data_IF_139559960691
#
_entry.id   IF_139559960691
#
_cell.length_a   1.000
_cell.length_b   1.000
_cell.length_c   1.000
_cell.angle_alpha   90.00
_cell.angle_beta   90.00
_cell.angle_gamma   90.00
#
_symmetry.space_group_name_H-M   'P 1'
#
loop_
_entity.id
_entity.type
_entity.pdbx_description
1 polymer ?
#
# COMPACT_ATOMS: atom_id res chain seq x y z
N UNK A 1 -15.03 -29.41 24.37
CA UNK A 1 -14.36 -28.15 23.76
C UNK A 1 -14.15 -27.32 24.73
N UNK A 2 -12.54 -26.62 25.33
CA UNK A 2 -12.12 -25.34 26.18
C UNK A 2 -12.30 -24.44 25.07
N UNK A 3 -13.37 -23.51 25.44
CA UNK A 3 -13.15 -22.30 24.82
C UNK A 3 -11.87 -21.24 25.29
N UNK A 4 -11.11 -20.41 24.43
CA UNK A 4 -10.27 -19.65 25.17
C UNK A 4 -11.17 -18.26 24.80
N UNK A 5 -11.98 -17.75 26.10
CA UNK A 5 -12.39 -16.48 25.90
C UNK A 5 -11.39 -15.42 25.84
N UNK A 6 -11.10 -14.37 24.77
CA UNK A 6 -9.76 -14.08 24.63
C UNK A 6 -10.94 -12.49 24.08
N UNK A 7 -9.90 -11.11 24.69
CA UNK A 7 -10.57 -9.86 24.01
C UNK A 7 -10.92 -9.38 22.70
N UNK A 8 -10.27 -10.35 21.87
CA UNK A 8 -10.36 -10.39 20.43
C UNK A 8 -11.95 -11.62 20.20
N UNK A 9 -12.27 -12.71 20.64
CA UNK A 9 -13.25 -13.11 20.85
C UNK A 9 -14.60 -12.65 21.23
N UNK A 10 -14.44 -11.60 22.35
CA UNK A 10 -15.45 -11.20 22.76
C UNK A 10 -15.88 -9.51 21.75
N UNK A 11 -14.75 -9.40 21.21
CA UNK A 11 -15.10 -8.26 20.12
C UNK A 11 -15.60 -9.04 18.85
N UNK A 12 -15.78 -9.90 18.37
CA UNK A 12 -16.14 -10.71 17.10
C UNK A 12 -17.50 -11.16 17.68
N UNK A 13 -17.51 -11.72 18.86
CA UNK A 13 -19.40 -11.88 19.48
C UNK A 13 -19.69 -10.52 19.42
N UNK A 14 -19.58 -9.58 19.85
CA UNK A 14 -19.91 -7.99 19.73
C UNK A 14 -20.41 -7.62 18.51
N UNK A 15 -19.53 -7.70 17.35
CA UNK A 15 -19.60 -7.51 15.90
C UNK A 15 -20.58 -8.64 15.24
N UNK A 16 -20.40 -9.50 15.85
CA UNK A 16 -21.73 -10.87 14.97
C UNK A 16 -22.95 -10.50 15.76
N UNK A 17 -22.88 -9.74 16.58
CA UNK A 17 -24.34 -9.66 16.98
C UNK A 17 -24.80 -8.43 16.51
N UNK A 18 -24.25 -7.37 16.45
CA UNK A 18 -24.55 -6.19 15.93
C UNK A 18 -24.67 -6.19 14.24
N UNK A 19 -24.32 -7.23 13.41
CA UNK A 19 -24.43 -7.22 12.41
C UNK A 19 -25.45 -8.26 11.44
N UNK A 20 -26.10 -8.87 12.65
CA UNK A 20 -26.71 -10.13 12.43
C UNK A 20 -26.41 -11.44 11.93
N UNK A 21 -25.11 -11.41 11.74
CA UNK A 21 -24.08 -13.04 11.51
C UNK A 21 -24.18 -13.96 12.67
N UNK A 22 -24.68 -13.55 13.73
CA UNK A 22 -25.18 -14.27 14.31
C UNK A 22 -24.20 -16.15 14.20
N UNK A 23 -23.36 -15.49 14.40
CA UNK A 23 -21.74 -16.54 14.43
C UNK A 23 -22.46 -17.26 15.68
N UNK A 24 -22.02 -19.00 15.76
CA UNK A 24 -22.13 -19.75 16.96
C UNK A 24 -20.82 -19.70 18.11
N UNK A 25 -20.26 -19.73 18.63
CA UNK A 25 -19.82 -19.83 19.57
C UNK A 25 -18.04 -20.52 19.18
N UNK A 26 -18.57 -22.04 18.62
CA UNK A 26 -17.58 -22.48 17.73
C UNK A 26 -17.12 -21.88 16.45
N UNK A 27 -17.51 -21.29 15.64
CA UNK A 27 -17.46 -20.55 14.70
C UNK A 27 -16.33 -19.45 15.20
N UNK A 28 -16.53 -18.19 16.50
CA UNK A 28 -15.91 -17.45 17.02
C UNK A 28 -14.62 -17.81 17.35
N UNK A 29 -14.39 -19.20 18.45
CA UNK A 29 -13.61 -19.35 18.90
C UNK A 29 -12.45 -20.31 17.72
N UNK A 30 -13.27 -20.52 16.59
CA UNK A 30 -12.28 -20.78 15.59
C UNK A 30 -11.87 -19.42 14.87
N UNK A 31 -12.54 -18.20 14.30
CA UNK A 31 -11.95 -16.89 14.33
C UNK A 31 -11.14 -16.22 15.56
N UNK A 32 -11.40 -16.28 16.69
CA UNK A 32 -10.46 -15.84 17.51
C UNK A 32 -9.31 -16.31 17.66
N UNK A 33 -9.12 -17.47 17.30
CA UNK A 33 -7.68 -18.17 17.81
C UNK A 33 -7.13 -18.17 16.67
N UNK A 34 -6.59 -17.27 15.05
CA UNK A 34 -6.67 -16.66 13.87
C UNK A 34 -5.50 -15.59 14.80
N UNK A 35 -4.49 -14.78 13.50
CA UNK A 35 -4.23 -13.92 13.88
C UNK A 35 -4.41 -12.37 13.50
N UNK A 36 -5.81 -12.43 13.69
CA UNK A 36 -7.00 -11.56 13.59
C UNK A 36 -6.52 -10.18 14.12
N UNK A 37 -5.91 -10.83 15.63
CA UNK A 37 -5.48 -9.52 16.49
C UNK A 37 -4.63 -8.09 15.42
N UNK A 38 -3.81 -8.75 14.69
CA UNK A 38 -2.56 -8.04 14.20
C UNK A 38 -3.11 -7.30 13.12
N UNK A 39 -4.73 -7.52 12.78
CA UNK A 39 -5.26 -6.44 11.63
C UNK A 39 -7.16 -6.01 11.38
N UNK A 40 -7.24 -6.51 12.80
CA UNK A 40 -8.15 -5.67 13.02
C UNK A 40 -8.70 -4.38 12.69
N UNK A 41 -8.27 -3.70 12.82
CA UNK A 41 -8.13 -1.99 11.94
C UNK A 41 -8.59 -2.52 10.08
N UNK A 42 -8.09 -3.37 9.84
CA UNK A 42 -8.69 -3.93 8.24
C UNK A 42 -10.28 -4.75 8.11
N UNK A 43 -9.81 -5.31 9.34
CA UNK A 43 -11.50 -6.37 9.21
C UNK A 43 -12.57 -5.34 9.43
N UNK A 44 -12.43 -3.93 10.31
CA UNK A 44 -13.46 -3.22 10.95
C UNK A 44 -13.69 -2.46 9.60
N UNK A 45 -12.76 -1.87 8.81
CA UNK A 45 -12.65 -1.33 7.47
C UNK A 45 -13.50 -2.00 6.59
N UNK A 46 -13.23 -3.24 6.15
CA UNK A 46 -14.23 -4.01 5.46
C UNK A 46 -15.83 -4.21 5.78
N UNK A 47 -16.03 -4.68 7.01
CA UNK A 47 -17.16 -4.88 7.63
C UNK A 47 -18.10 -3.08 7.31
N UNK A 48 -17.66 -2.63 6.64
CA UNK A 48 -18.62 -1.09 6.31
C UNK A 48 -19.21 -1.88 5.43
N UNK A 49 -18.69 -2.68 4.45
CA UNK A 49 -19.75 -3.25 3.07
C UNK A 49 -20.00 -4.71 3.47
N UNK A 50 -19.82 -5.12 4.31
CA UNK A 50 -20.38 -6.41 4.43
C UNK A 50 -20.56 -7.26 5.75
N UNK A 51 -20.96 -8.30 6.31
CA UNK A 51 -20.74 -8.37 7.62
C UNK A 51 -20.08 -9.56 7.81
N UNK A 52 -19.45 -10.39 9.16
CA UNK A 52 -18.48 -10.73 9.71
C UNK A 52 -18.23 -11.93 8.74
N UNK A 53 -19.91 -12.76 8.91
CA UNK A 53 -19.80 -14.01 8.12
C UNK A 53 -19.72 -14.23 7.05
N UNK A 54 -20.02 -13.38 6.16
CA UNK A 54 -19.93 -13.18 4.53
C UNK A 54 -18.29 -13.16 4.27
N UNK A 55 -17.62 -11.82 5.05
CA UNK A 55 -16.15 -11.69 4.76
C UNK A 55 -15.37 -13.09 5.02
N UNK A 56 -15.54 -13.72 6.21
CA UNK A 56 -14.95 -14.75 6.54
C UNK A 56 -15.20 -15.95 5.60
N UNK A 57 -16.59 -16.72 4.97
CA UNK A 57 -16.65 -17.22 4.26
C UNK A 57 -16.06 -17.03 2.85
N UNK A 58 -16.04 -16.24 2.58
CA UNK A 58 -15.47 -15.24 0.95
C UNK A 58 -13.55 -15.25 1.34
N UNK A 59 -12.74 -14.87 2.70
CA UNK A 59 -11.47 -15.23 2.69
C UNK A 59 -11.19 -16.54 2.77
N UNK A 60 -11.94 -17.59 3.12
CA UNK A 60 -12.03 -19.05 3.47
C UNK A 60 -11.63 -19.28 1.91
N UNK A 61 -12.87 -19.02 1.09
CA UNK A 61 -13.05 -19.75 -0.49
C UNK A 61 -11.99 -18.77 -0.97
N UNK A 62 -11.27 -17.79 -1.12
CA UNK A 62 -10.23 -17.26 -2.05
C UNK A 62 -8.85 -18.12 -1.32
N UNK A 63 -8.24 -18.21 -0.31
CA UNK A 63 -7.40 -18.84 0.01
C UNK A 63 -7.47 -19.84 0.04
N UNK A 64 -8.42 -21.37 -0.42
CA UNK A 64 -8.64 -22.92 -0.45
C UNK A 64 -8.85 -23.08 -1.60
N UNK A 65 -8.62 -21.76 -2.61
CA UNK A 65 -8.82 -22.19 -4.29
C UNK A 65 -7.66 -23.40 -4.29
N UNK A 66 -7.96 -24.36 -5.29
CA UNK A 66 -7.69 -25.57 -5.49
C UNK A 66 -6.79 -25.74 -6.58
N UNK A 67 -7.67 -24.76 -7.64
CA UNK A 67 -6.67 -24.71 -8.63
C UNK A 67 -5.17 -24.09 -8.52
N UNK A 68 -4.18 -24.83 -9.15
CA UNK A 68 -2.89 -24.45 -9.11
C UNK A 68 -2.69 -22.86 -9.74
N UNK A 69 -3.50 -22.58 -10.99
CA UNK A 69 -3.45 -21.55 -11.71
C UNK A 69 -4.22 -20.48 -11.52
N UNK A 70 -5.03 -20.78 -10.32
CA UNK A 70 -6.11 -19.52 -9.81
C UNK A 70 -4.99 -19.52 -8.22
N UNK A 71 -4.71 -20.44 -7.75
CA UNK A 71 -3.69 -19.94 -6.21
C UNK A 71 -2.93 -18.97 -6.41
N UNK A 72 -3.52 -17.54 -5.68
CA UNK A 72 -2.76 -16.52 -5.39
C UNK A 72 -2.64 -16.49 -4.39
N UNK A 73 -3.25 -17.20 -3.09
CA UNK A 73 -2.83 -16.72 -1.82
C UNK A 73 -2.08 -17.85 -0.84
N UNK A 74 -1.32 -17.43 -0.12
CA UNK A 74 -1.11 -18.62 0.79
C UNK A 74 -1.38 -18.40 2.65
N UNK A 75 -2.01 -17.00 2.52
CA UNK A 75 -2.11 -16.83 4.12
C UNK A 75 -3.79 -15.99 3.76
N UNK A 76 -4.56 -15.67 4.45
CA UNK A 76 -5.55 -15.22 4.94
C UNK A 76 -5.35 -13.56 4.80
N UNK A 77 -4.21 -13.06 5.81
CA UNK A 77 -3.98 -11.77 5.67
C UNK A 77 -3.95 -10.88 4.01
N UNK A 78 -3.27 -12.14 3.31
CA UNK A 78 -2.93 -11.86 1.56
C UNK A 78 -4.16 -11.17 1.01
N UNK A 79 -5.56 -12.44 1.66
CA UNK A 79 -6.46 -12.40 0.74
C UNK A 79 -7.00 -10.59 1.71
N UNK A 80 -7.10 -10.27 2.52
CA UNK A 80 -7.73 -9.29 3.48
C UNK A 80 -7.19 -8.27 2.75
N UNK A 81 -5.87 -8.06 2.51
CA UNK A 81 -5.05 -7.07 1.93
C UNK A 81 -5.70 -6.90 0.64
N UNK A 82 -5.48 -7.98 -0.25
CA UNK A 82 -5.98 -7.78 -1.56
C UNK A 82 -7.60 -7.37 -2.08
N UNK A 83 -8.20 -7.44 -0.79
CA UNK A 83 -9.72 -7.32 -0.97
C UNK A 83 -9.86 -5.94 -1.19
N UNK A 84 -9.19 -5.36 0.23
CA UNK A 84 -9.38 -4.31 0.88
C UNK A 84 -9.05 -2.92 0.11
N UNK A 85 -8.10 -3.51 -0.99
CA UNK A 85 -7.34 -2.59 -2.24
C UNK A 85 -8.25 -2.50 -3.39
N UNK A 86 -8.42 -3.65 -3.80
CA UNK A 86 -9.41 -4.09 -4.72
C UNK A 86 -10.75 -3.21 -4.14
N UNK A 87 -11.34 -2.90 -3.12
CA UNK A 87 -12.74 -2.22 -2.82
C UNK A 87 -12.37 -0.79 -2.63
N UNK A 88 -10.67 -0.44 -2.59
CA UNK A 88 -10.58 0.81 -2.90
C UNK A 88 -10.44 1.31 -4.46
N UNK A 89 -10.35 0.67 -5.29
CA UNK A 89 -9.89 0.30 -6.70
C UNK A 89 -11.72 0.91 -7.05
N UNK A 90 -12.76 -0.24 -6.15
CA UNK A 90 -14.27 -0.05 -6.80
C UNK A 90 -14.35 1.23 -6.75
N UNK A 91 -14.20 2.07 -5.86
CA UNK A 91 -14.29 2.96 -4.88
C UNK A 91 -13.83 3.92 -6.55
N UNK A 92 -12.67 4.14 -6.45
CA UNK A 92 -12.13 5.37 -7.46
C UNK A 92 -12.63 4.81 -8.80
N UNK A 93 -12.98 3.69 -9.35
CA UNK A 93 -13.86 3.14 -10.65
C UNK A 93 -15.55 3.83 -10.55
N UNK A 94 -15.90 4.45 -9.12
CA UNK A 94 -17.47 4.68 -9.46
C UNK A 94 -18.47 3.22 -9.23
N UNK A 95 -17.68 2.07 -9.38
CA UNK A 95 -18.29 0.55 -8.95
C UNK A 95 -19.31 0.93 -7.71
N UNK A 96 -20.64 0.08 -8.25
CA UNK A 96 -21.60 0.09 -7.20
C UNK A 96 -21.29 -1.21 -6.45
N UNK A 97 -20.73 -0.96 -5.11
CA UNK A 97 -19.85 -2.33 -4.07
C UNK A 97 -21.11 -2.42 -3.19
N UNK A 98 -22.65 -2.25 -3.43
CA UNK A 98 -23.85 -2.55 -2.85
C UNK A 98 -24.41 -3.94 -3.85
N UNK A 99 -23.70 -4.55 -5.15
CA UNK A 99 -23.97 -5.66 -5.52
C UNK A 99 -22.80 -6.64 -5.05
N UNK A 100 -23.13 -7.72 -5.00
CA UNK A 100 -22.34 -8.79 -4.43
C UNK A 100 -20.96 -9.49 -5.26
N UNK A 101 -21.95 -9.75 -6.56
CA UNK A 101 -20.98 -9.59 -7.81
C UNK A 101 -19.30 -9.34 -7.60
N UNK A 102 -19.89 -7.61 -7.38
CA UNK A 102 -18.78 -6.55 -7.51
C UNK A 102 -18.31 -6.91 -5.74
N UNK A 103 -19.17 -6.71 -4.98
CA UNK A 103 -17.91 -6.65 -3.76
C UNK A 103 -17.41 -8.34 -3.18
N UNK A 104 -18.23 -9.13 -3.92
CA UNK A 104 -17.24 -10.71 -3.85
C UNK A 104 -17.01 -11.27 -5.08
N UNK A 105 -15.80 -11.21 -5.80
CA UNK A 105 -15.58 -11.40 -7.42
C UNK A 105 -15.13 -12.59 -6.94
N UNK A 106 -15.68 -13.33 -8.04
CA UNK A 106 -15.21 -14.79 -8.15
C UNK A 106 -13.39 -15.34 -7.99
N UNK A 107 -12.99 -14.23 -8.59
CA UNK A 107 -11.32 -14.67 -8.59
C UNK A 107 -10.62 -13.13 -7.75
N UNK A 108 -10.14 -12.68 -7.00
CA UNK A 108 -10.49 -11.43 -6.36
C UNK A 108 -8.81 -10.98 -7.09
N UNK A 109 -7.72 -11.60 -7.22
CA UNK A 109 -6.76 -11.65 -7.96
C UNK A 109 -6.81 -11.08 -9.30
N UNK A 110 -7.77 -11.78 -9.87
CA UNK A 110 -7.65 -10.96 -11.27
C UNK A 110 -9.08 -9.65 -11.35
N UNK A 111 -10.18 -9.72 -10.85
CA UNK A 111 -10.59 -8.54 -10.61
C UNK A 111 -9.72 -7.30 -10.04
N UNK A 112 -8.89 -7.66 -9.12
CA UNK A 112 -7.93 -6.41 -8.88
C UNK A 112 -6.64 -6.23 -9.58
N UNK A 113 -6.28 -6.79 -10.01
CA UNK A 113 -5.05 -6.48 -11.78
C UNK A 113 -6.06 -6.25 -12.69
N UNK A 114 -7.82 -6.56 -12.86
CA UNK A 114 -8.29 -5.37 -13.64
C UNK A 114 -8.72 -3.77 -13.72
N UNK A 115 -9.24 -3.90 -11.84
CA UNK A 115 -9.77 -2.96 -11.56
C UNK A 115 -8.07 -2.01 -11.58
N UNK A 116 -7.21 -2.42 -11.19
CA UNK A 116 -5.67 -1.66 -11.44
C UNK A 116 -6.06 -1.20 -12.73
N UNK A 117 -5.69 -1.94 -13.86
CA UNK A 117 -5.84 -1.54 -15.55
C UNK A 117 -6.63 -0.60 -15.84
N UNK A 118 -7.91 -0.56 -15.19
CA UNK A 118 -9.08 0.44 -15.47
C UNK A 118 -8.67 1.85 -14.82
N UNK A 119 -8.39 1.78 -13.40
CA UNK A 119 -7.40 3.11 -12.85
C UNK A 119 -6.63 3.37 -13.56
N UNK A 120 -6.15 3.02 -14.25
CA UNK A 120 -4.48 3.19 -14.98
C UNK A 120 -5.00 4.20 -16.54
N UNK A 121 -5.99 3.40 -17.19
CA UNK A 121 -6.92 3.86 -18.42
C UNK A 121 -7.39 5.11 -17.70
N UNK A 122 -7.96 5.82 -16.74
CA UNK A 122 -8.83 6.80 -16.70
C UNK A 122 -8.30 7.91 -15.63
N UNK A 123 -7.03 7.17 -15.25
CA UNK A 123 -5.74 8.18 -14.44
C UNK A 123 -5.30 9.08 -15.42
N UNK A 124 -4.45 7.90 -16.51
CA UNK A 124 -3.50 8.85 -17.22
C UNK A 124 -3.77 9.69 -18.12
N UNK A 125 -4.84 10.25 -18.41
CA UNK A 125 -4.96 11.88 -19.24
C UNK A 125 -4.79 12.87 -18.50
N UNK A 126 -5.89 13.13 -17.46
CA UNK A 126 -5.99 13.66 -16.23
C UNK A 126 -4.89 14.22 -15.15
N UNK A 127 -4.44 13.24 -14.87
CA UNK A 127 -3.59 13.41 -13.76
C UNK A 127 -1.97 13.48 -14.32
N UNK A 128 -1.46 12.47 -15.76
CA UNK A 128 -0.55 13.27 -16.49
C UNK A 128 -0.45 14.97 -16.60
N UNK A 129 -1.48 15.63 -17.23
CA UNK A 129 -1.65 16.99 -17.18
C UNK A 129 -1.45 17.63 -15.71
N UNK A 130 -2.03 17.50 -14.90
CA UNK A 130 -1.90 17.62 -13.26
C UNK A 130 -0.29 17.68 -12.71
N UNK A 131 0.85 16.52 -13.20
CA UNK A 131 1.58 15.96 -12.83
C UNK A 131 2.90 16.81 -13.78
N UNK A 132 2.04 16.73 -15.09
CA UNK A 132 3.18 17.94 -15.84
C UNK A 132 3.38 19.63 -15.74
N UNK A 133 2.07 19.83 -15.10
CA UNK A 133 2.35 21.23 -14.22
C UNK A 133 2.88 21.32 -13.38
N UNK A 134 2.75 20.61 -12.22
CA UNK A 134 3.71 20.50 -11.14
C UNK A 134 5.10 19.72 -11.16
N UNK A 135 5.48 19.11 -12.40
CA UNK A 135 6.82 18.92 -12.76
C UNK A 135 8.19 19.95 -12.29
N UNK A 136 7.09 21.17 -12.72
CA UNK A 136 8.28 22.57 -12.98
C UNK A 136 8.56 22.64 -11.51
N UNK A 137 7.61 22.68 -10.11
CA UNK A 137 7.87 23.00 -8.90
C UNK A 137 8.97 21.70 -8.23
N UNK A 138 8.40 20.36 -8.88
CA UNK A 138 9.51 19.22 -8.53
C UNK A 138 11.02 19.05 -8.62
N UNK A 139 10.97 20.03 -10.11
CA UNK A 139 13.00 20.10 -10.20
C UNK A 139 13.76 20.37 -8.91
N UNK A 140 13.03 21.03 -8.08
CA UNK A 140 13.69 21.57 -6.92
C UNK A 140 14.35 20.31 -5.85
N UNK A 141 13.96 18.60 -6.50
CA UNK A 141 14.42 17.62 -6.23
C UNK A 141 15.42 16.87 -6.82
N UNK A 142 15.60 17.45 -8.01
CA UNK A 142 16.68 16.91 -8.81
C UNK A 142 17.71 16.85 -7.98
N UNK A 143 18.61 15.87 -7.98
CA UNK A 143 20.27 16.19 -7.26
C UNK A 143 20.73 14.50 -7.89
N UNK A 144 22.11 15.45 -7.88
CA UNK A 144 22.81 14.23 -8.87
C UNK A 144 24.26 14.14 -8.06
N UNK A 145 24.84 12.91 -7.69
CA UNK A 145 26.01 12.95 -6.88
C UNK A 145 26.89 11.89 -8.17
N UNK A 146 27.96 11.40 -7.49
CA UNK A 146 29.09 10.88 -8.49
C UNK A 146 28.32 9.74 -9.27
N UNK A 147 27.42 8.84 -8.64
CA UNK A 147 27.36 7.73 -9.22
C UNK A 147 25.89 7.40 -9.33
N UNK A 148 25.23 7.88 -8.71
CA UNK A 148 23.32 8.70 -8.16
C UNK A 148 22.78 9.46 -8.64
N UNK A 149 21.38 9.56 -9.54
CA UNK A 149 21.05 10.65 -9.19
C UNK A 149 19.22 10.25 -8.56
N UNK A 150 18.59 11.29 -8.48
CA UNK A 150 17.13 11.67 -7.91
C UNK A 150 16.88 12.45 -8.91
N UNK A 151 15.31 11.74 -9.53
CA UNK A 151 14.44 12.74 -10.27
C UNK A 151 12.75 12.32 -9.11
N UNK A 152 11.95 13.64 -9.74
CA UNK A 152 10.42 12.95 -10.19
C UNK A 152 9.90 12.29 -10.84
N UNK A 153 9.02 11.12 -10.44
CA UNK A 153 8.06 10.33 -11.49
C UNK A 153 6.97 11.62 -12.31
N UNK A 154 7.80 11.65 -13.96
CA UNK A 154 6.96 11.74 -14.79
C UNK A 154 5.68 11.47 -15.01
N UNK A 155 4.83 10.40 -14.63
CA UNK A 155 3.77 10.62 -15.08
C UNK A 155 3.43 9.58 -13.96
N UNK A 156 1.84 9.03 -14.12
CA UNK A 156 1.01 8.36 -13.72
C UNK A 156 1.67 6.69 -14.11
N UNK A 157 1.64 6.61 -14.84
CA UNK A 157 2.32 5.43 -16.30
C UNK A 157 3.73 5.02 -15.69
N UNK A 158 4.81 6.01 -15.55
CA UNK A 158 5.97 6.13 -14.98
C UNK A 158 6.26 5.26 -13.17
N UNK A 159 5.21 6.20 -12.24
CA UNK A 159 4.92 5.04 -11.23
C UNK A 159 4.12 3.49 -11.36
N UNK A 160 3.73 3.66 -12.15
CA UNK A 160 3.32 1.94 -12.09
C UNK A 160 4.19 1.01 -12.69
N UNK A 161 5.28 1.87 -13.90
CA UNK A 161 6.08 1.04 -14.72
C UNK A 161 7.01 0.82 -13.53
N UNK A 162 7.55 1.63 -12.76
CA UNK A 162 8.79 1.69 -11.69
C UNK A 162 8.02 0.46 -10.64
N UNK A 163 6.73 0.62 -10.05
CA UNK A 163 5.98 -0.19 -9.17
C UNK A 163 6.23 -2.06 -9.22
N UNK A 164 6.00 -1.92 -10.54
CA UNK A 164 5.82 -3.29 -11.39
C UNK A 164 6.82 -3.60 -11.69
N UNK A 165 8.36 -3.15 -11.70
CA UNK A 165 8.93 -3.29 -11.87
C UNK A 165 10.11 -3.81 -10.63
N UNK A 166 9.87 -2.96 -9.78
CA UNK A 166 10.52 -3.21 -8.47
C UNK A 166 9.37 -4.02 -7.27
N UNK A 167 8.34 -4.69 -7.95
CA UNK A 167 7.21 -5.35 -7.23
C UNK A 167 7.18 -4.69 -6.16
N UNK A 168 6.86 -3.54 -5.87
CA UNK A 168 6.24 -2.91 -4.75
C UNK A 168 4.98 -1.36 -5.40
N UNK A 169 4.34 -1.39 -4.36
CA UNK A 169 2.86 -0.43 -4.74
C UNK A 169 2.94 1.18 -4.47
N UNK A 170 4.11 1.40 -5.61
CA UNK A 170 4.27 3.26 -5.62
C UNK A 170 3.02 3.49 -6.68
N UNK A 171 3.08 3.00 -7.67
CA UNK A 171 1.63 2.88 -9.07
C UNK A 171 0.54 3.38 -8.04
N UNK A 172 0.18 3.52 -6.52
CA UNK A 172 -0.92 3.41 -6.35
C UNK A 172 -1.55 5.14 -5.43
N UNK A 173 0.21 5.67 -5.80
CA UNK A 173 0.56 7.11 -4.99
C UNK A 173 0.01 8.33 -6.08
N UNK A 174 -0.10 7.75 -7.34
CA UNK A 174 -0.59 8.82 -8.32
C UNK A 174 -1.56 10.02 -8.24
N UNK A 175 -2.20 9.70 -7.55
CA UNK A 175 -3.56 10.77 -7.09
C UNK A 175 -3.10 11.65 -5.60
N UNK A 176 -2.53 11.29 -5.08
CA UNK A 176 -1.90 11.69 -3.92
C UNK A 176 -0.52 12.90 -4.55
N UNK A 177 0.37 12.19 -5.19
CA UNK A 177 1.15 12.27 -6.13
C UNK A 177 0.81 13.96 -6.96
N UNK A 178 -0.27 13.44 -7.57
CA UNK A 178 -0.52 14.93 -8.59
C UNK A 178 -1.37 16.06 -7.86
N UNK A 179 -1.95 15.70 -6.64
CA UNK A 179 -2.33 16.42 -5.30
C UNK A 179 -1.57 17.33 -4.44
N UNK A 180 -0.28 16.55 -4.91
CA UNK A 180 0.86 17.03 -3.95
C UNK A 180 0.82 16.63 -2.07
N UNK A 181 0.31 15.85 -1.58
CA UNK A 181 0.37 15.45 -0.81
C UNK A 181 1.87 14.43 -0.40
N UNK A 182 2.06 13.79 -1.21
CA UNK A 182 3.02 13.19 -1.28
C UNK A 182 3.99 13.25 -2.87
N UNK A 183 5.73 13.06 -2.62
CA UNK A 183 6.56 13.29 -3.72
C UNK A 183 7.01 12.17 -3.82
N UNK A 184 6.71 11.45 -4.63
CA UNK A 184 7.70 10.34 -5.16
C UNK A 184 8.40 10.71 -6.25
N UNK A 185 10.17 10.48 -5.49
CA UNK A 185 10.86 10.51 -6.18
C UNK A 185 11.57 8.51 -7.14
N UNK A 186 12.47 8.80 -7.99
CA UNK A 186 13.43 7.87 -8.14
C UNK A 186 14.65 8.23 -8.19
N UNK A 187 15.42 7.18 -7.49
CA UNK A 187 16.74 6.91 -7.39
C UNK A 187 17.19 6.31 -8.36
N UNK A 188 18.17 6.49 -9.43
CA UNK A 188 19.03 5.99 -10.64
C UNK A 188 20.31 5.56 -10.45
N UNK A 189 21.08 4.53 -11.12
CA UNK A 189 22.40 5.07 -11.82
C UNK A 189 22.79 5.84 -12.56
N UNK A 190 23.74 6.66 -12.49
CA UNK A 190 24.25 7.38 -13.52
C UNK A 190 24.55 6.60 -14.78
N UNK A 191 24.96 6.14 -14.67
CA UNK A 191 25.42 4.42 -16.01
C UNK A 191 24.45 4.08 -16.40
N UNK A 192 22.65 3.92 -15.87
CA UNK A 192 21.87 3.42 -16.39
C UNK A 192 20.96 4.17 -16.14
N UNK A 193 20.25 5.32 -16.48
CA UNK A 193 19.38 5.96 -15.95
C UNK A 193 17.84 5.77 -15.83
N UNK A 194 17.95 4.75 -16.94
CA UNK A 194 16.46 4.26 -17.28
C UNK A 194 16.44 3.52 -16.70
N UNK A 195 17.06 2.44 -15.49
CA UNK A 195 16.49 1.12 -14.85
C UNK A 195 15.75 1.59 -13.17
N UNK A 196 15.22 0.97 -13.31
CA UNK A 196 14.39 0.78 -12.00
C UNK A 196 15.51 0.42 -10.93
N UNK A 197 15.47 1.25 -9.52
CA UNK A 197 16.95 0.90 -8.99
C UNK A 197 15.98 1.43 -7.21
N UNK A 198 15.89 2.21 -7.01
CA UNK A 198 15.24 2.46 -5.79
C UNK A 198 14.08 3.94 -5.95
N UNK A 199 13.35 3.72 -4.84
CA UNK A 199 11.92 5.08 -4.88
C UNK A 199 12.11 5.43 -3.40
N UNK A 200 11.76 6.69 -3.24
CA UNK A 200 11.81 7.76 -2.51
C UNK A 200 10.05 8.25 -2.36
N UNK A 201 9.75 8.58 -0.73
CA UNK A 201 8.54 8.72 -0.86
C UNK A 201 9.22 10.21 0.39
N UNK A 202 8.93 11.30 -0.28
CA UNK A 202 8.76 12.84 0.76
C UNK A 202 7.59 13.12 0.63
N UNK A 203 6.94 13.73 2.00
CA UNK A 203 5.45 14.15 2.49
C UNK A 203 5.79 15.75 1.93
N UNK A 204 4.12 15.93 1.35
CA UNK A 204 4.77 16.55 0.47
C UNK A 204 4.49 18.56 1.28
N UNK A 205 4.37 18.16 2.33
CA UNK A 205 4.21 19.98 2.84
C UNK A 205 5.08 20.15 3.46
N UNK A 206 6.00 19.04 4.38
CA UNK A 206 7.12 18.86 5.25
C UNK A 206 8.51 18.71 4.90
N UNK A 207 8.63 18.32 3.32
CA UNK A 207 10.25 17.57 2.80
C UNK A 207 10.51 16.65 3.91
N UNK A 208 9.75 15.76 4.39
CA UNK A 208 10.08 14.72 5.19
C UNK A 208 10.24 13.38 4.39
N UNK A 209 11.65 13.06 4.23
CA UNK A 209 11.69 11.63 3.42
C UNK A 209 10.66 10.53 4.79
N UNK A 210 9.88 9.71 4.17
CA UNK A 210 8.82 9.00 4.76
C UNK A 210 9.54 7.41 4.20
N UNK A 211 10.18 6.99 3.60
CA UNK A 211 10.58 5.71 3.19
C UNK A 211 11.28 5.70 2.22
N UNK A 212 12.35 5.03 1.68
CA UNK A 212 12.95 4.52 0.70
C UNK A 212 13.07 3.18 0.40
N UNK A 213 12.81 2.54 -0.66
CA UNK A 213 12.63 1.24 -1.00
C UNK A 213 12.83 0.33 -2.34
N UNK A 214 13.58 -0.18 -2.05
CA UNK A 214 14.29 -1.30 -3.67
C UNK A 214 13.32 -2.28 -3.98
N UNK A 215 13.66 -2.86 -5.07
CA UNK A 215 13.15 -4.07 -4.98
C UNK A 215 12.43 -5.32 -3.75
N UNK A 216 11.16 -5.76 -4.02
CA UNK A 216 10.58 -6.43 -3.12
C UNK A 216 10.74 -5.69 -1.60
N UNK A 217 10.42 -4.16 -1.76
CA UNK A 217 10.50 -3.28 -0.86
C UNK A 217 11.90 -3.41 0.25
N UNK A 218 13.11 -4.07 -0.28
CA UNK A 218 14.41 -3.87 0.00
C UNK A 218 14.95 -2.84 0.90
N UNK A 219 15.69 -2.52 1.85
CA UNK A 219 15.95 -1.29 2.59
C UNK A 219 17.17 -0.93 1.53
N UNK A 220 17.67 0.38 1.61
CA UNK A 220 18.93 0.89 0.80
C UNK A 220 20.13 0.11 1.49
N UNK A 221 21.07 0.00 0.96
CA UNK A 221 22.54 -0.07 1.29
C UNK A 221 23.57 1.18 1.74
N UNK A 222 24.43 0.89 2.05
CA UNK A 222 25.41 2.08 2.58
C UNK A 222 25.35 3.07 1.33
N UNK A 223 25.55 3.05 0.21
CA UNK A 223 25.95 3.63 -0.85
C UNK A 223 24.39 5.04 -1.09
N UNK A 224 23.59 4.09 -0.95
CA UNK A 224 22.29 4.72 -1.34
C UNK A 224 21.73 5.68 -0.15
N UNK A 225 22.06 5.21 1.42
CA UNK A 225 22.21 5.58 2.13
C UNK A 225 23.01 7.26 2.66
N UNK A 226 24.28 6.98 2.36
CA UNK A 226 24.90 8.16 2.36
C UNK A 226 24.60 9.38 0.76
N UNK A 227 24.38 8.83 0.01
CA UNK A 227 23.41 9.31 -1.22
C UNK A 227 22.14 10.46 -0.65
N UNK A 228 21.13 9.28 0.01
CA UNK A 228 19.77 10.33 0.40
C UNK A 228 20.20 11.15 1.88
N UNK A 229 21.48 11.26 2.58
CA UNK A 229 21.47 12.22 3.33
C UNK A 229 22.58 13.34 2.66
N UNK A 230 23.07 13.28 1.84
CA UNK A 230 23.84 14.24 0.63
C UNK A 230 22.55 14.97 0.21
N UNK A 231 21.61 14.16 -0.33
CA UNK A 231 20.25 15.02 -0.85
C UNK A 231 19.71 15.70 -0.06
N UNK A 232 19.46 15.20 1.32
CA UNK A 232 18.42 15.54 2.55
C UNK A 232 19.17 17.00 3.04
N UNK A 233 20.24 17.22 3.05
CA UNK A 233 20.85 18.48 3.39
C UNK A 233 20.92 19.57 1.88
N UNK A 234 21.24 19.52 1.06
CA UNK A 234 20.75 20.28 -0.14
C UNK A 234 19.34 21.02 -0.72
N UNK A 235 18.78 19.56 -0.54
CA UNK A 235 17.46 19.44 -1.39
C UNK A 235 16.19 19.46 -0.59
N UNK A 236 16.67 19.13 0.83
CA UNK A 236 15.02 19.09 1.59
C UNK A 236 15.57 19.95 2.72
N UNK A 237 16.25 20.78 2.92
CA UNK A 237 16.85 22.16 3.96
C UNK A 237 16.39 21.60 5.27
N UNK A 238 16.83 20.80 6.09
CA UNK A 238 16.71 20.52 7.15
C UNK A 238 18.41 21.10 8.19
N UNK A 239 18.03 21.86 8.69
CA UNK A 239 18.53 22.06 10.04
C UNK A 239 18.80 20.97 10.57
N UNK A 240 20.17 20.68 11.27
CA UNK A 240 20.43 19.39 12.21
C UNK A 240 19.10 19.40 13.00
N UNK A 241 19.05 17.71 12.87
CA UNK A 241 18.39 17.18 14.05
C UNK A 241 19.16 15.53 14.15
N UNK A 242 20.41 15.95 14.20
CA UNK A 242 21.57 15.06 15.07
C UNK A 242 22.14 15.81 16.10
N UNK A 243 21.69 15.91 16.81
CA UNK A 243 22.49 15.74 18.53
C UNK A 243 21.12 16.48 19.72
N UNK A 244 20.32 15.71 20.45
CA UNK A 244 20.22 15.50 21.51
C UNK A 244 19.44 14.86 22.46
N UNK A 245 20.01 13.94 22.41
CA UNK A 245 19.64 13.08 23.89
C UNK A 245 20.92 12.80 24.60
N UNK A 246 21.60 13.60 25.13
CA UNK A 246 21.87 14.10 26.51
C UNK A 246 21.81 12.59 27.29
N UNK A 247 22.99 12.08 27.26
CA UNK A 247 23.59 10.85 28.34
C UNK A 247 23.28 11.57 29.88
N UNK A 248 22.74 10.33 30.63
CA UNK A 248 22.76 10.09 32.19
C UNK A 248 24.09 9.78 32.50
N UNK A 249 24.42 10.22 33.58
CA UNK A 249 25.54 9.52 34.08
C UNK A 249 25.21 8.23 35.54
N UNK A 250 25.76 7.21 35.19
CA UNK A 250 25.56 6.47 36.62
C UNK A 250 25.37 7.47 37.37
#
# INVERSE_FOLDING_TARGET
MRISVTPLFLKLLQISRKDGSNLSIVELSVMAERRYSEYLGEILKMLQFTTLRKMFFYMERQLKEKNPNKKHYREEFQVLMTWRDYVTDCNTLNMDLTQESVLFPANLHNAHQNTIRQIKIKEDAGLNKKIAVRLKSLRKYCYSGDTLLIRPAESTLELIDEGKALHHCVGMYGQQYAKGETVILFIRKIAEPDKPYFTVEVHGRNNTVMQVRGKHNAQPGSDVSAFMEAFALERLGKEESIQNRITVPA
#
